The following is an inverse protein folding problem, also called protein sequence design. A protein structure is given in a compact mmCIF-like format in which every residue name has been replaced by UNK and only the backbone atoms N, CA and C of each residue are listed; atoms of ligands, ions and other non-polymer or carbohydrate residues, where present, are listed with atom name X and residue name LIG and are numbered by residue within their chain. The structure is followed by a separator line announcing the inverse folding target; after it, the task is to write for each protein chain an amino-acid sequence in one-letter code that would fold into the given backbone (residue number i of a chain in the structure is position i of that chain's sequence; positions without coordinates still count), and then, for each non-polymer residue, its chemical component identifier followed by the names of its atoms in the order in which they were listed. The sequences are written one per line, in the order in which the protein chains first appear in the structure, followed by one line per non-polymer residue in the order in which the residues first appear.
data_IF_556257375143
#
_entry.id   IF_556257375143
#
_cell.length_a   1.000
_cell.length_b   1.000
_cell.length_c   1.000
_cell.angle_alpha   90.00
_cell.angle_beta   90.00
_cell.angle_gamma   90.00
#
_symmetry.space_group_name_H-M   'P 1'
#
loop_
_entity.id
_entity.type
_entity.pdbx_description
1 polymer ?
#
# COMPACT_ATOMS: atom_id res chain seq x y z
N UNK A 1 34.34 6.47 -79.22
CA UNK A 1 33.16 6.63 -79.22
C UNK A 1 32.75 5.94 -77.49
N UNK A 2 32.25 7.15 -76.58
CA UNK A 2 32.61 6.70 -74.87
C UNK A 2 31.33 5.61 -74.80
N UNK A 3 31.27 5.16 -74.00
CA UNK A 3 29.89 4.35 -72.77
C UNK A 3 29.01 5.48 -72.18
N UNK A 4 27.65 4.64 -72.73
CA UNK A 4 26.74 5.03 -71.90
C UNK A 4 26.84 4.26 -70.65
N UNK A 5 26.67 5.18 -69.54
CA UNK A 5 26.71 4.86 -67.69
C UNK A 5 25.33 4.89 -67.50
N UNK A 6 25.29 3.55 -66.96
CA UNK A 6 23.73 3.06 -66.47
C UNK A 6 23.58 4.36 -65.10
N UNK A 7 22.09 4.83 -64.85
CA UNK A 7 22.10 5.67 -64.02
C UNK A 7 21.21 4.33 -62.53
N UNK A 8 21.76 4.26 -61.63
CA UNK A 8 20.77 3.59 -60.84
C UNK A 8 20.32 3.79 -60.13
N UNK A 9 18.76 3.91 -59.73
CA UNK A 9 18.05 4.44 -59.65
C UNK A 9 17.92 3.64 -57.48
N UNK A 10 18.24 4.80 -56.99
CA UNK A 10 18.05 4.15 -55.34
C UNK A 10 16.64 4.53 -54.97
N UNK A 11 15.87 3.53 -53.87
CA UNK A 11 14.77 3.75 -53.62
C UNK A 11 14.51 4.89 -52.75
N UNK A 12 13.97 6.13 -52.90
CA UNK A 12 13.79 6.68 -51.69
C UNK A 12 13.46 6.00 -50.18
N UNK A 13 14.47 7.04 -49.13
CA UNK A 13 13.99 6.51 -48.17
C UNK A 13 13.14 5.95 -47.28
N UNK A 14 11.91 5.07 -46.95
CA UNK A 14 10.30 5.23 -46.16
C UNK A 14 10.68 6.04 -45.17
N UNK A 15 10.47 7.04 -44.91
CA UNK A 15 10.30 7.94 -43.62
C UNK A 15 9.01 7.63 -42.88
N UNK A 16 9.43 6.62 -41.93
CA UNK A 16 7.91 6.48 -41.28
C UNK A 16 7.49 7.59 -40.50
N UNK A 17 6.26 7.92 -40.33
CA UNK A 17 6.06 9.06 -39.66
C UNK A 17 6.22 9.02 -38.13
N UNK A 18 6.54 10.09 -37.31
CA UNK A 18 6.74 9.80 -35.59
C UNK A 18 5.92 9.22 -35.23
N UNK A 19 5.98 8.31 -34.99
CA UNK A 19 4.30 7.50 -34.20
C UNK A 19 4.41 7.96 -32.40
N UNK A 20 3.23 9.51 -32.64
CA UNK A 20 2.60 10.14 -31.62
C UNK A 20 2.16 9.51 -30.19
N UNK A 21 3.40 9.63 -29.04
CA UNK A 21 2.65 8.74 -28.14
C UNK A 21 1.65 8.87 -27.52
N UNK A 22 0.85 8.00 -27.89
CA UNK A 22 -0.84 7.94 -27.30
C UNK A 22 -0.47 8.44 -25.59
N UNK A 23 -1.33 9.74 -25.83
CA UNK A 23 -1.77 9.91 -24.26
C UNK A 23 -2.53 8.62 -24.04
N UNK A 24 -2.43 7.73 -22.88
CA UNK A 24 -3.11 7.20 -22.22
C UNK A 24 -3.73 7.61 -21.43
N UNK A 25 -4.80 8.44 -21.42
CA UNK A 25 -6.04 8.89 -20.54
C UNK A 25 -5.97 7.73 -19.25
N UNK A 26 -6.16 8.44 -18.21
CA UNK A 26 -5.86 7.56 -16.60
C UNK A 26 -7.28 6.86 -16.73
N UNK A 27 -6.77 5.41 -16.43
CA UNK A 27 -8.22 4.81 -16.29
C UNK A 27 -9.43 5.56 -15.81
N UNK A 28 -10.46 5.20 -15.67
CA UNK A 28 -11.38 6.13 -14.65
C UNK A 28 -11.54 5.34 -13.36
N UNK A 29 -11.55 6.18 -12.35
CA UNK A 29 -11.28 5.33 -10.99
C UNK A 29 -12.57 4.56 -10.45
N UNK A 30 -12.79 3.67 -9.98
CA UNK A 30 -13.91 2.75 -9.59
C UNK A 30 -14.12 3.53 -7.72
N UNK A 31 -14.89 4.61 -7.93
CA UNK A 31 -15.70 5.15 -7.17
C UNK A 31 -16.04 4.38 -5.77
N UNK A 32 -15.72 2.87 -5.56
CA UNK A 32 -16.40 2.36 -4.47
C UNK A 32 -14.93 1.45 -4.01
N UNK A 33 -13.93 1.85 -4.61
CA UNK A 33 -12.94 1.50 -4.51
C UNK A 33 -12.21 2.13 -2.84
N UNK A 34 -11.51 1.39 -2.25
CA UNK A 34 -10.79 2.10 -1.31
C UNK A 34 -9.24 2.00 -1.31
N UNK A 35 -8.76 3.54 -1.33
CA UNK A 35 -7.68 4.31 -1.90
C UNK A 35 -6.71 4.58 -1.05
N UNK A 36 -5.70 4.29 -0.56
CA UNK A 36 -4.76 5.13 0.20
C UNK A 36 -4.47 6.50 -0.15
N UNK A 37 -4.61 7.18 0.20
CA UNK A 37 -4.70 8.72 0.39
C UNK A 37 -3.70 9.32 1.07
N UNK A 38 -2.47 9.65 0.54
CA UNK A 38 -1.36 10.33 1.53
C UNK A 38 -0.87 8.82 2.29
N UNK A 39 -0.77 7.71 2.00
CA UNK A 39 -0.12 6.61 2.78
C UNK A 39 0.96 5.90 1.93
N UNK A 40 2.00 6.29 1.86
CA UNK A 40 2.95 5.55 1.33
C UNK A 40 3.29 4.03 1.48
N UNK A 41 3.76 2.93 0.80
CA UNK A 41 3.12 1.89 0.73
C UNK A 41 4.87 1.47 1.72
N UNK A 42 5.75 2.48 1.27
CA UNK A 42 6.89 1.71 1.80
C UNK A 42 7.94 2.71 2.57
N UNK A 43 6.91 3.60 3.51
CA UNK A 43 7.36 4.47 4.02
C UNK A 43 6.79 4.35 5.61
N UNK A 44 7.15 4.31 6.81
CA UNK A 44 6.71 4.13 8.01
C UNK A 44 6.44 5.52 8.52
N UNK A 45 4.93 5.60 8.72
CA UNK A 45 4.27 6.68 8.99
C UNK A 45 3.64 6.41 10.52
N UNK A 46 3.29 7.98 10.84
CA UNK A 46 2.79 8.36 11.49
C UNK A 46 0.61 8.70 11.86
N UNK A 47 0.30 8.39 10.47
CA UNK A 47 -0.63 8.75 9.97
C UNK A 47 -1.03 8.35 8.34
N UNK A 48 -2.32 8.13 8.71
CA UNK A 48 -2.00 7.02 7.24
C UNK A 48 -3.84 7.54 6.72
N UNK A 49 -4.25 7.46 5.41
CA UNK A 49 -5.87 8.28 5.46
C UNK A 49 -6.29 7.15 4.15
N UNK A 50 -7.03 6.26 4.17
CA UNK A 50 -8.15 5.92 3.20
C UNK A 50 -9.44 6.62 2.79
N UNK A 51 -9.39 6.96 1.87
CA UNK A 51 -11.08 7.89 1.03
C UNK A 51 -11.77 6.68 0.20
N UNK A 52 -12.89 6.51 0.51
CA UNK A 52 -13.81 6.02 -0.67
C UNK A 52 -14.79 7.07 -0.99
N UNK A 53 -15.08 6.99 -2.61
CA UNK A 53 -15.71 8.37 -2.63
C UNK A 53 -17.10 7.71 -2.47
N UNK A 54 -17.88 6.54 -2.63
CA UNK A 54 -18.94 6.12 -2.90
C UNK A 54 -18.99 5.08 -2.07
N UNK A 55 -19.87 4.88 -0.89
CA UNK A 55 -19.69 4.29 0.19
C UNK A 55 -21.33 3.65 0.07
N UNK A 56 -21.91 2.42 -0.44
CA UNK A 56 -23.42 2.23 -0.36
C UNK A 56 -23.30 1.60 1.41
N UNK A 57 -24.38 1.60 1.43
CA UNK A 57 -24.89 1.47 2.87
C UNK A 57 -24.87 0.29 3.05
N UNK A 58 -25.44 -1.28 1.57
CA UNK A 58 -25.75 -2.45 1.68
C UNK A 58 -24.13 -3.04 1.44
N UNK A 59 -23.02 -2.34 1.17
CA UNK A 59 -21.46 -3.01 0.78
C UNK A 59 -21.55 -3.86 1.94
N UNK A 60 -20.79 -4.79 1.91
CA UNK A 60 -19.76 -5.94 2.53
C UNK A 60 -18.68 -5.64 3.43
N UNK A 61 -18.63 -5.81 4.63
CA UNK A 61 -17.42 -4.98 5.56
C UNK A 61 -16.17 -5.15 4.87
N UNK A 62 -15.64 -3.90 5.00
CA UNK A 62 -14.00 -4.03 4.49
C UNK A 62 -13.41 -3.73 5.46
N UNK A 63 -12.03 -4.71 5.55
CA UNK A 63 -11.54 -4.89 5.90
C UNK A 63 -9.83 -3.73 5.80
N UNK A 64 -9.23 -3.04 6.71
CA UNK A 64 -8.13 -2.01 6.06
C UNK A 64 -7.06 -2.47 6.90
N UNK A 65 -6.11 -3.29 6.66
CA UNK A 65 -4.69 -3.97 7.08
C UNK A 65 -3.81 -2.63 7.21
N UNK A 66 -2.88 -3.02 8.48
CA UNK A 66 -1.53 -1.99 8.67
C UNK A 66 -0.99 -2.57 9.74
N UNK A 67 0.40 -2.13 9.92
CA UNK A 67 1.17 -2.75 10.17
C UNK A 67 1.94 -1.43 11.13
N UNK A 68 1.93 -2.24 12.41
CA UNK A 68 2.35 -0.93 13.47
C UNK A 68 3.98 -1.59 14.14
N UNK A 69 5.32 -0.35 13.73
CA UNK A 69 6.32 -0.58 14.32
C UNK A 69 6.86 0.14 15.51
N UNK A 70 7.35 -0.73 16.37
CA UNK A 70 8.09 0.40 17.64
C UNK A 70 9.98 0.59 17.30
N UNK A 71 10.09 1.77 17.18
CA UNK A 71 11.24 2.47 17.09
C UNK A 71 12.15 2.47 18.02
N UNK A 72 11.73 1.85 18.95
CA UNK A 72 13.05 2.06 20.33
C UNK A 72 12.98 0.14 20.31
N UNK A 73 14.10 0.08 20.70
CA UNK A 73 14.09 -1.18 21.82
C UNK A 73 13.15 -1.46 22.99
N UNK A 74 12.93 -2.51 23.70
CA UNK A 74 12.69 -2.68 25.02
C UNK A 74 11.28 -2.79 24.82
N UNK A 75 10.54 -2.30 26.10
CA UNK A 75 9.25 -1.94 26.26
C UNK A 75 8.72 -0.97 25.67
N UNK A 76 7.32 -1.03 25.30
CA UNK A 76 6.63 0.21 24.66
C UNK A 76 5.26 -0.11 24.49
N UNK A 77 4.71 0.84 24.50
CA UNK A 77 3.19 0.88 24.63
C UNK A 77 2.39 2.18 23.87
N UNK A 78 1.58 2.02 22.69
CA UNK A 78 0.94 3.00 22.17
C UNK A 78 -0.45 3.47 21.92
N UNK A 79 -1.20 3.64 21.08
CA UNK A 79 -2.47 3.70 20.70
C UNK A 79 -2.57 4.11 19.40
N UNK A 80 -3.52 3.56 18.42
CA UNK A 80 -4.09 3.43 17.31
C UNK A 80 -4.85 4.26 17.20
N UNK A 81 -5.42 5.26 16.61
CA UNK A 81 -6.43 6.45 16.56
C UNK A 81 -7.26 6.02 15.72
N UNK A 82 -8.39 4.98 14.91
CA UNK A 82 -9.09 5.63 13.66
C UNK A 82 -9.73 6.69 13.88
N UNK A 83 -10.19 7.33 13.07
CA UNK A 83 -11.37 8.27 13.13
C UNK A 83 -12.44 8.01 11.43
N UNK A 84 -13.30 7.72 11.37
CA UNK A 84 -14.19 7.70 10.42
C UNK A 84 -15.02 9.00 9.85
N UNK A 85 -14.86 9.31 9.03
CA UNK A 85 -15.40 10.21 8.34
C UNK A 85 -16.44 10.15 7.38
N UNK A 86 -17.43 10.47 7.72
CA UNK A 86 -18.33 10.33 6.20
C UNK A 86 -19.58 11.07 6.23
N UNK A 87 -20.47 11.31 5.14
CA UNK A 87 -21.11 12.52 5.07
C UNK A 87 -22.73 12.05 5.63
N UNK A 88 -23.36 10.78 6.31
CA UNK A 88 -24.63 10.25 6.30
C UNK A 88 -23.96 10.68 8.08
N UNK A 89 -22.77 11.16 8.73
CA UNK A 89 -22.53 10.61 10.02
C UNK A 89 -21.91 12.18 10.39
N UNK A 90 -23.80 12.70 11.08
CA UNK A 90 -23.51 14.07 11.91
C UNK A 90 -21.97 14.80 12.54
N UNK A 91 -21.12 13.43 13.36
CA UNK A 91 -20.04 13.28 14.43
C UNK A 91 -19.27 12.28 13.45
N UNK A 92 -18.15 12.46 13.22
CA UNK A 92 -16.68 11.05 12.71
C UNK A 92 -17.37 10.39 14.20
N UNK A 93 -17.06 8.85 13.56
CA UNK A 93 -16.81 7.83 14.67
C UNK A 93 -15.23 7.48 15.09
N UNK A 94 -15.64 7.15 16.11
CA UNK A 94 -13.56 7.06 16.82
C UNK A 94 -13.95 5.76 17.25
N UNK A 95 -12.31 5.11 16.75
CA UNK A 95 -12.05 3.91 17.70
C UNK A 95 -10.60 3.88 18.25
N UNK A 96 -10.20 3.11 19.50
CA UNK A 96 -9.14 3.52 19.75
C UNK A 96 -8.20 2.07 20.24
N UNK A 97 -7.03 1.51 19.63
CA UNK A 97 -6.87 0.34 19.97
C UNK A 97 -5.21 0.33 20.55
N UNK A 98 -5.26 -0.28 22.02
CA UNK A 98 -3.96 0.12 22.24
C UNK A 98 -3.17 -0.77 21.91
N UNK A 99 -2.16 -0.79 21.90
CA UNK A 99 -0.67 -1.82 21.28
C UNK A 99 0.46 -1.99 22.28
N UNK A 100 0.80 -2.97 22.10
CA UNK A 100 1.77 -3.04 23.68
C UNK A 100 3.20 -3.76 23.36
N UNK A 101 4.20 -3.86 22.96
CA UNK A 101 5.68 -4.74 23.37
C UNK A 101 6.30 -5.27 24.87
N UNK A 102 5.64 -6.35 25.21
CA UNK A 102 6.31 -6.61 26.37
C UNK A 102 7.47 -7.39 26.20
N UNK A 103 8.46 -7.24 26.85
CA UNK A 103 10.03 -7.69 26.60
C UNK A 103 10.04 -8.87 28.22
N UNK A 104 9.95 -10.13 27.73
CA UNK A 104 10.34 -11.07 29.00
C UNK A 104 11.36 -11.83 28.77
N UNK A 105 12.26 -11.99 29.91
CA UNK A 105 13.23 -12.47 30.55
C UNK A 105 13.19 -13.88 30.77
N UNK A 106 12.69 -14.67 29.94
CA UNK A 106 13.17 -16.54 30.70
C UNK A 106 14.45 -16.88 30.92
N UNK A 107 14.27 -17.35 32.23
CA UNK A 107 15.56 -18.20 33.00
C UNK A 107 14.95 -19.73 32.05
N UNK A 108 15.98 -20.29 31.06
CA UNK A 108 15.81 -21.29 30.20
C UNK A 108 16.12 -22.41 31.34
N UNK A 109 16.84 -22.29 32.87
CA UNK A 109 16.77 -23.74 33.15
C UNK A 109 16.05 -23.70 34.29
N UNK A 110 14.97 -22.35 34.57
CA UNK A 110 13.43 -22.35 35.43
C UNK A 110 12.47 -22.67 34.15
N UNK A 111 12.77 -22.95 33.19
CA UNK A 111 11.67 -23.38 32.01
C UNK A 111 11.89 -25.08 31.98
N UNK A 112 13.23 -25.26 31.66
CA UNK A 112 13.43 -26.61 32.10
C UNK A 112 12.91 -27.61 33.10
N UNK A 113 12.83 -27.00 34.20
CA UNK A 113 12.81 -27.77 35.23
C UNK A 113 10.85 -27.62 35.27
N UNK A 114 10.41 -26.59 35.34
CA UNK A 114 8.65 -26.61 34.46
C UNK A 114 8.34 -27.61 33.50
N UNK A 115 8.80 -27.70 32.86
CA UNK A 115 8.71 -29.14 31.67
C UNK A 115 9.20 -30.23 32.15
N UNK A 116 9.89 -30.55 33.38
CA UNK A 116 9.97 -31.93 33.80
C UNK A 116 9.03 -32.24 35.08
N UNK A 117 8.62 -30.95 35.41
CA UNK A 117 7.10 -31.06 36.34
C UNK A 117 6.02 -31.12 36.23
N UNK A 118 5.67 -30.69 35.58
CA UNK A 118 4.30 -30.90 34.55
C UNK A 118 4.20 -32.21 33.64
N UNK A 119 5.48 -33.47 33.40
CA UNK A 119 5.40 -34.41 32.75
C UNK A 119 4.95 -35.74 34.26
N UNK A 120 4.49 -35.13 35.23
CA UNK A 120 4.15 -36.05 36.23
C UNK A 120 2.73 -36.26 36.02
#
# INVERSE_FOLDING_TARGET
MLEASAFRRFPDPVIEPPSIPRFELPKPRDPEAFIYDDWPAAQQVKKGTVICELWRHQAEEHTIDFMVAFLSDGEARGTVKCTVHAENLTKPEYARVIVERRVEFINMMSLAEHMIKNCR
#
